data_IF_429776092232
#
_entry.id   IF_429776092232
#
_cell.length_a   1.000
_cell.length_b   1.000
_cell.length_c   1.000
_cell.angle_alpha   90.00
_cell.angle_beta   90.00
_cell.angle_gamma   90.00
#
_symmetry.space_group_name_H-M   'P 1'
#
loop_
_entity.id
_entity.type
_entity.pdbx_description
1 polymer ?
#
# COMPACT_ATOMS: atom_id res chain seq x y z
N UNK A 1 52.38 14.24 21.80
CA UNK A 1 51.30 13.18 21.32
C UNK A 1 50.57 13.37 20.23
N UNK A 2 50.61 13.48 18.79
CA UNK A 2 50.79 13.33 17.67
C UNK A 2 48.86 13.82 16.74
N UNK A 3 48.72 15.16 16.76
CA UNK A 3 47.41 15.68 15.91
C UNK A 3 47.03 14.64 14.87
N UNK A 4 47.71 13.10 15.13
CA UNK A 4 46.72 12.15 14.06
C UNK A 4 45.92 11.04 13.76
N UNK A 5 45.61 11.44 15.76
CA UNK A 5 44.58 10.53 16.17
C UNK A 5 43.66 11.47 16.15
N UNK A 6 42.75 12.87 16.13
CA UNK A 6 42.13 13.50 16.07
C UNK A 6 41.52 13.58 15.04
N UNK A 7 42.33 13.56 13.44
CA UNK A 7 41.10 13.14 12.57
C UNK A 7 41.04 12.05 12.21
N UNK A 8 41.55 10.96 12.91
CA UNK A 8 40.78 9.41 12.63
C UNK A 8 39.45 9.16 13.44
N UNK A 9 38.85 10.24 14.45
CA UNK A 9 38.01 9.99 15.00
C UNK A 9 36.52 10.92 14.76
N UNK A 10 37.15 12.07 13.58
CA UNK A 10 36.03 12.77 12.78
C UNK A 10 35.85 11.60 11.49
N UNK A 11 36.44 10.90 11.19
CA UNK A 11 35.94 10.07 9.60
C UNK A 11 34.85 9.21 10.47
N UNK A 12 34.76 8.59 11.33
CA UNK A 12 33.72 7.48 12.02
C UNK A 12 32.49 8.40 12.09
N UNK A 13 32.72 9.74 12.25
CA UNK A 13 31.08 10.01 12.42
C UNK A 13 30.26 10.53 10.70
N UNK A 14 31.02 9.99 10.23
CA UNK A 14 30.23 10.12 8.69
C UNK A 14 29.20 8.51 8.45
N UNK A 15 28.94 8.16 9.53
CA UNK A 15 28.40 7.34 9.54
C UNK A 15 26.92 7.82 9.38
N UNK A 16 27.06 8.31 8.26
CA UNK A 16 25.49 8.78 7.57
C UNK A 16 24.43 7.37 8.20
N UNK A 17 23.53 7.44 9.06
CA UNK A 17 22.49 6.53 9.00
C UNK A 17 21.85 7.23 8.00
N UNK A 18 21.99 5.98 6.94
CA UNK A 18 21.44 5.66 5.59
C UNK A 18 20.11 5.14 6.11
N UNK A 19 19.00 5.87 6.69
CA UNK A 19 17.64 5.75 7.18
C UNK A 19 16.89 5.15 5.90
N UNK A 20 17.18 3.64 5.70
CA UNK A 20 16.94 2.45 4.94
C UNK A 20 15.81 3.35 4.48
N UNK A 21 15.67 3.44 3.12
CA UNK A 21 14.95 3.85 2.23
C UNK A 21 13.23 2.72 2.01
N UNK A 22 12.73 3.00 3.09
CA UNK A 22 10.76 2.57 3.23
C UNK A 22 10.30 2.50 1.87
N UNK A 23 10.01 1.46 0.82
CA UNK A 23 9.20 1.59 -0.47
C UNK A 23 8.30 0.88 0.61
N UNK A 24 7.03 1.78 0.78
CA UNK A 24 5.63 1.09 1.37
C UNK A 24 4.65 0.82 0.36
N UNK A 25 4.29 -0.11 0.62
CA UNK A 25 3.03 -1.11 -0.60
C UNK A 25 1.96 -0.79 1.19
N UNK A 26 1.12 -1.10 0.29
CA UNK A 26 -0.55 -0.96 1.22
C UNK A 26 -1.28 -1.68 0.37
N UNK A 27 -1.71 -2.72 1.10
CA UNK A 27 -2.94 -4.05 0.07
C UNK A 27 -4.25 -3.84 1.20
N UNK A 28 -5.36 -3.26 0.54
CA UNK A 28 -6.47 -3.72 0.87
C UNK A 28 -7.29 -5.41 1.04
N UNK A 29 -7.90 -5.59 1.12
CA UNK A 29 -8.89 -6.48 1.16
C UNK A 29 -9.41 -6.52 0.49
N UNK A 30 -9.88 -8.16 0.12
CA UNK A 30 -10.92 -8.62 -0.93
C UNK A 30 -12.45 -8.78 -0.26
N UNK A 31 -13.81 -8.49 -1.29
CA UNK A 31 -14.51 -8.84 -1.16
C UNK A 31 -15.28 -10.11 -1.13
N UNK A 32 -16.00 -11.21 -0.14
CA UNK A 32 -16.42 -12.09 0.27
C UNK A 32 -17.52 -12.54 -1.34
N UNK A 33 -17.48 -13.93 -1.59
CA UNK A 33 -18.07 -14.19 -2.43
C UNK A 33 -19.85 -14.22 -2.18
N UNK A 34 -19.81 -14.90 -0.99
CA UNK A 34 -21.32 -14.50 -0.54
C UNK A 34 -22.50 -13.24 -0.95
N UNK A 35 -21.44 -12.26 -0.28
CA UNK A 35 -21.73 -10.51 -0.89
C UNK A 35 -22.00 -10.51 -2.35
N UNK A 36 -20.94 -10.38 -3.10
CA UNK A 36 -20.36 -10.78 -4.46
C UNK A 36 -21.53 -11.63 -5.12
N UNK A 37 -22.33 -12.80 -4.66
CA UNK A 37 -23.26 -13.72 -5.41
C UNK A 37 -24.40 -12.63 -5.44
N UNK A 38 -24.61 -12.02 -4.82
CA UNK A 38 -26.00 -11.16 -4.73
C UNK A 38 -25.68 -10.24 -5.96
N UNK A 39 -24.81 -9.58 -6.79
CA UNK A 39 -24.90 -8.92 -7.31
C UNK A 39 -24.51 -9.69 -8.87
N UNK A 40 -25.16 -8.85 -9.99
CA UNK A 40 -25.40 -9.01 -11.03
C UNK A 40 -23.66 -9.47 -11.47
N UNK A 41 -23.34 -10.03 -12.30
CA UNK A 41 -22.08 -10.93 -12.92
C UNK A 41 -21.03 -9.64 -13.36
N UNK A 42 -21.82 -8.27 -14.08
CA UNK A 42 -20.61 -7.63 -14.45
C UNK A 42 -20.47 -6.37 -12.89
N UNK A 43 -21.08 -6.80 -12.44
CA UNK A 43 -20.85 -5.92 -10.43
C UNK A 43 -19.75 -6.79 -9.58
N UNK A 44 -19.78 -7.67 -10.27
CA UNK A 44 -18.84 -8.61 -8.98
C UNK A 44 -17.56 -8.49 -8.93
N UNK A 45 -16.93 -7.77 -7.66
CA UNK A 45 -15.58 -7.51 -7.25
C UNK A 45 -14.45 -8.95 -6.78
N UNK A 46 -13.51 -8.74 -7.29
CA UNK A 46 -12.87 -9.90 -6.71
C UNK A 46 -12.93 -11.17 -6.71
N UNK A 47 -13.48 -11.65 -7.60
CA UNK A 47 -13.80 -13.06 -8.36
C UNK A 47 -12.19 -13.95 -7.90
N UNK A 48 -11.18 -13.46 -8.34
CA UNK A 48 -9.99 -13.82 -7.78
C UNK A 48 -9.46 -13.18 -6.56
N UNK A 49 -9.18 -13.55 -5.16
CA UNK A 49 -8.32 -13.66 -3.67
C UNK A 49 -7.36 -12.91 -4.22
N UNK A 50 -6.65 -13.14 -5.09
CA UNK A 50 -5.05 -12.87 -5.16
C UNK A 50 -4.62 -10.76 -5.87
N UNK A 51 -6.11 -10.51 -6.25
CA UNK A 51 -5.88 -9.18 -7.58
C UNK A 51 -4.97 -8.16 -6.77
N UNK A 52 -5.09 -7.61 -5.50
CA UNK A 52 -4.52 -6.78 -4.69
C UNK A 52 -2.93 -6.71 -4.23
N UNK A 53 -3.05 -8.39 -3.92
CA UNK A 53 -1.91 -9.26 -3.74
C UNK A 53 -0.81 -9.38 -4.41
N UNK A 54 -1.41 -10.03 -5.89
CA UNK A 54 -0.56 -9.57 -7.16
C UNK A 54 -0.20 -8.48 -7.37
N UNK A 55 -0.46 -7.58 -7.78
CA UNK A 55 -0.49 -6.23 -7.85
C UNK A 55 0.76 -5.34 -6.85
N UNK A 56 0.58 -5.99 -5.88
CA UNK A 56 1.65 -5.38 -5.07
C UNK A 56 2.64 -6.12 -5.34
N UNK A 57 2.88 -7.58 -5.64
CA UNK A 57 3.84 -8.42 -5.81
C UNK A 57 4.49 -7.97 -7.36
N UNK A 58 4.17 -7.51 -8.16
CA UNK A 58 4.25 -6.94 -8.98
C UNK A 58 5.25 -5.33 -9.06
N UNK A 59 4.46 -4.49 -8.08
CA UNK A 59 5.12 -3.28 -7.90
C UNK A 59 6.36 -3.11 -7.62
N UNK A 60 6.66 -4.64 -6.34
CA UNK A 60 7.55 -4.70 -5.41
C UNK A 60 8.87 -5.38 -6.46
N UNK A 61 8.35 -5.91 -7.64
CA UNK A 61 9.21 -5.89 -8.47
C UNK A 61 10.11 -4.52 -9.53
N UNK A 62 8.97 -4.38 -9.82
CA UNK A 62 9.53 -2.82 -10.36
C UNK A 62 10.24 -1.93 -9.58
N UNK A 63 10.15 -1.51 -8.07
CA UNK A 63 10.84 -0.94 -6.93
C UNK A 63 12.19 -1.56 -7.11
N UNK A 64 12.02 -2.55 -6.89
CA UNK A 64 14.01 -3.48 -7.24
C UNK A 64 14.85 -3.23 -8.56
N UNK A 65 13.74 -3.19 -10.11
CA UNK A 65 14.23 -2.82 -11.01
C UNK A 65 14.46 -1.03 -10.69
N UNK A 66 13.66 0.14 -10.09
CA UNK A 66 14.18 1.30 -9.99
C UNK A 66 15.51 1.36 -9.20
N UNK A 67 14.85 0.84 -8.06
CA UNK A 67 15.76 1.27 -6.64
C UNK A 67 16.85 0.43 -6.29
N UNK A 68 17.33 -0.89 -7.08
CA UNK A 68 17.70 -1.96 -6.70
C UNK A 68 17.32 -2.98 -6.17
N UNK A 69 18.23 -4.21 -6.50
CA UNK A 69 17.78 -5.93 -6.49
C UNK A 69 17.72 -5.82 -4.85
N UNK A 70 18.03 -4.86 -3.90
CA UNK A 70 17.98 -5.23 -2.52
C UNK A 70 16.93 -4.02 -1.75
N UNK A 71 16.40 -2.83 -2.75
CA UNK A 71 15.19 -1.73 -2.28
C UNK A 71 14.45 -2.07 -0.73
N UNK A 72 14.76 -1.93 -0.02
CA UNK A 72 13.31 -2.30 1.49
C UNK A 72 12.33 -1.96 1.24
N UNK A 73 11.26 -2.96 1.30
CA UNK A 73 10.20 -2.71 1.05
C UNK A 73 8.99 -3.65 2.38
N UNK A 74 8.57 -2.53 2.72
CA UNK A 74 7.21 -2.85 3.73
C UNK A 74 6.20 -3.01 3.04
N UNK A 75 5.41 -4.35 3.20
CA UNK A 75 4.38 -4.37 2.96
C UNK A 75 3.16 -4.58 3.72
N UNK A 76 2.22 -3.75 4.17
CA UNK A 76 1.21 -3.10 4.97
C UNK A 76 -0.35 -4.05 4.18
N UNK A 77 -0.30 -5.29 4.92
CA UNK A 77 -1.94 -5.94 4.25
C UNK A 77 -2.29 -6.05 5.86
N UNK A 78 -3.99 -5.94 5.03
CA UNK A 78 -5.00 -5.40 5.84
C UNK A 78 -5.52 -7.34 5.60
N UNK A 79 -5.33 -7.25 7.44
CA UNK A 79 -5.45 -9.14 7.63
C UNK A 79 -6.54 -9.89 7.54
N UNK A 80 -7.86 -8.83 8.00
CA UNK A 80 -9.11 -9.56 8.63
C UNK A 80 -10.06 -9.99 7.36
N UNK A 81 -9.96 -9.50 5.96
CA UNK A 81 -10.07 -9.80 4.99
C UNK A 81 -9.81 -11.10 4.54
N UNK A 82 -8.35 -11.12 4.40
CA UNK A 82 -8.45 -12.35 3.60
C UNK A 82 -8.22 -13.40 4.66
N UNK A 83 -8.52 -13.26 6.14
CA UNK A 83 -9.04 -14.34 7.04
C UNK A 83 -10.31 -14.80 6.41
N UNK A 84 -11.08 -13.77 6.49
CA UNK A 84 -12.57 -14.11 6.21
C UNK A 84 -12.77 -14.50 4.61
N UNK A 85 -12.29 -14.27 3.98
CA UNK A 85 -12.10 -14.77 2.58
C UNK A 85 -11.64 -16.29 2.61
N UNK A 86 -10.77 -16.47 3.17
CA UNK A 86 -10.03 -17.69 3.20
C UNK A 86 -11.00 -18.89 3.72
N UNK A 87 -11.62 -18.42 5.05
CA UNK A 87 -12.61 -18.93 5.98
C UNK A 87 -13.69 -19.67 4.79
N UNK A 88 -14.05 -18.85 4.13
CA UNK A 88 -15.43 -18.79 2.86
C UNK A 88 -14.52 -20.00 1.91
N UNK A 89 -13.68 -19.64 1.52
CA UNK A 89 -13.23 -20.40 0.23
C UNK A 89 -12.15 -21.60 0.80
N UNK A 90 -12.18 -22.41 1.79
CA UNK A 90 -11.27 -23.14 2.73
C UNK A 90 -10.00 -23.45 2.45
N UNK A 91 -9.05 -22.06 2.20
CA UNK A 91 -7.47 -21.27 2.21
C UNK A 91 -7.05 -20.88 2.99
N UNK A 92 -5.82 -21.18 2.94
CA UNK A 92 -5.17 -20.25 4.08
C UNK A 92 -4.49 -18.89 3.28
N UNK A 93 -5.18 -18.16 2.66
CA UNK A 93 -4.98 -16.83 2.39
C UNK A 93 -3.57 -16.25 3.02
N UNK A 94 -3.40 -16.14 4.37
CA UNK A 94 -2.51 -15.39 5.25
C UNK A 94 -1.42 -16.05 4.81
N UNK A 95 -1.61 -17.06 5.31
CA UNK A 95 -0.38 -18.08 4.53
C UNK A 95 0.35 -18.01 3.45
N UNK A 96 0.01 -18.03 2.72
CA UNK A 96 0.09 -17.40 1.10
C UNK A 96 0.80 -16.14 1.27
N UNK A 97 0.21 -15.34 1.43
CA UNK A 97 0.37 -13.94 1.23
C UNK A 97 1.74 -13.69 2.77
N UNK A 98 2.39 -14.67 3.55
CA UNK A 98 3.34 -14.66 4.35
C UNK A 98 4.40 -15.15 3.56
N UNK A 99 3.84 -16.49 2.30
CA UNK A 99 4.86 -17.25 2.16
C UNK A 99 5.37 -16.03 0.73
N UNK A 100 4.78 -15.49 0.04
CA UNK A 100 4.72 -14.07 -0.54
C UNK A 100 5.59 -13.56 -0.22
N UNK A 101 5.22 -13.21 0.71
CA UNK A 101 6.45 -11.88 1.89
C UNK A 101 7.83 -12.34 1.74
N UNK A 102 7.72 -13.81 2.29
CA UNK A 102 8.92 -14.61 2.71
C UNK A 102 10.32 -14.33 1.32
N UNK A 103 9.22 -15.06 0.66
CA UNK A 103 10.09 -15.84 -1.40
C UNK A 103 10.68 -13.81 -1.99
N UNK A 104 10.06 -12.94 -1.26
CA UNK A 104 10.50 -11.85 -1.89
C UNK A 104 11.49 -11.09 -1.05
N UNK A 105 11.78 -11.68 0.27
CA UNK A 105 12.41 -10.82 1.16
C UNK A 105 12.10 -9.60 1.31
N UNK A 106 10.74 -9.55 2.11
CA UNK A 106 10.03 -8.05 2.21
C UNK A 106 9.48 -7.83 3.33
N UNK A 107 9.53 -6.94 4.45
CA UNK A 107 8.97 -6.90 5.93
C UNK A 107 7.61 -7.13 5.53
N UNK A 108 6.59 -7.89 5.88
CA UNK A 108 5.12 -7.80 6.00
C UNK A 108 4.92 -7.41 7.10
N UNK A 109 4.02 -6.74 7.77
CA UNK A 109 2.78 -5.81 8.11
C UNK A 109 1.95 -5.97 7.92
N UNK A 110 0.99 -6.94 8.77
CA UNK A 110 -0.28 -6.87 9.28
C UNK A 110 -1.11 -6.05 9.36
N UNK A 111 -1.95 -5.43 9.30
CA UNK A 111 -3.11 -4.53 10.00
C UNK A 111 -4.86 -5.14 9.99
N UNK A 112 -4.90 -4.72 11.03
CA UNK A 112 -6.43 -5.00 11.73
C UNK A 112 -7.68 -3.75 11.62
N UNK A 113 -7.15 -2.75 11.53
CA UNK A 113 -8.10 -1.46 11.64
C UNK A 113 -8.22 -0.19 11.00
N UNK A 114 -8.40 1.18 10.84
CA UNK A 114 -7.94 1.83 10.31
C UNK A 114 -7.02 2.66 11.07
N UNK A 115 -6.93 2.44 12.78
CA UNK A 115 -6.20 3.03 13.67
C UNK A 115 -5.34 2.36 13.48
N UNK A 116 -4.95 0.86 13.69
CA UNK A 116 -4.01 0.08 13.33
C UNK A 116 -2.77 0.52 12.16
N UNK A 117 -3.74 0.82 11.20
CA UNK A 117 -3.21 1.32 9.87
C UNK A 117 -2.55 2.23 9.88
N UNK A 118 -2.95 3.54 10.81
CA UNK A 118 -1.94 4.89 10.80
C UNK A 118 -0.81 4.53 12.21
N UNK A 119 -1.42 3.80 13.06
CA UNK A 119 0.01 3.85 13.81
C UNK A 119 0.94 3.05 13.43
N UNK A 120 1.20 2.39 12.40
CA UNK A 120 1.87 1.37 11.57
C UNK A 120 2.59 2.17 10.67
N UNK A 121 1.75 2.59 9.79
CA UNK A 121 2.43 3.67 8.71
C UNK A 121 3.12 5.01 9.77
N UNK A 122 2.82 5.66 10.34
CA UNK A 122 3.35 6.60 11.53
C UNK A 122 4.74 6.47 11.80
N UNK A 123 4.52 4.78 12.28
CA UNK A 123 6.01 4.37 13.01
C UNK A 123 7.27 4.05 12.03
N UNK A 124 7.05 4.78 11.06
CA UNK A 124 8.08 4.73 9.95
C UNK A 124 9.20 5.65 10.49
N UNK A 125 10.15 5.81 10.09
CA UNK A 125 11.34 6.51 10.28
C UNK A 125 11.12 8.32 9.52
N UNK A 126 11.76 9.15 10.18
CA UNK A 126 11.65 10.49 9.87
C UNK A 126 12.20 10.50 8.48
N UNK A 127 11.39 10.74 7.05
CA UNK A 127 12.05 11.02 5.77
C UNK A 127 12.47 9.82 5.04
N UNK A 128 12.04 8.60 5.87
CA UNK A 128 12.34 6.78 5.02
C UNK A 128 11.59 6.90 3.84
N UNK A 129 9.83 7.31 3.97
CA UNK A 129 9.25 6.54 3.11
C UNK A 129 9.38 7.01 1.39
N UNK A 130 10.07 6.84 0.87
CA UNK A 130 10.56 7.29 -0.48
C UNK A 130 9.55 6.76 -1.85
N UNK A 131 8.61 5.74 -1.67
CA UNK A 131 7.65 5.28 -2.68
C UNK A 131 6.45 4.82 -1.37
N UNK A 132 5.04 5.54 -1.78
CA UNK A 132 3.72 4.94 -1.15
C UNK A 132 3.22 4.40 -2.38
N UNK A 133 2.75 3.18 -1.92
CA UNK A 133 1.29 2.18 -3.21
C UNK A 133 0.50 1.67 -2.50
N UNK A 134 -0.79 2.39 -2.88
CA UNK A 134 -2.09 1.83 -2.69
C UNK A 134 -2.74 0.52 -3.28
N UNK A 135 -2.79 -0.87 -3.40
CA UNK A 135 -3.67 -1.40 -3.96
C UNK A 135 -5.16 -2.10 -3.11
N UNK A 136 -6.27 -1.37 -3.90
CA UNK A 136 -7.23 -1.77 -3.04
C UNK A 136 -8.78 -1.66 -3.73
N UNK A 137 -9.44 -1.46 -2.81
CA UNK A 137 -11.09 -0.78 -3.59
C UNK A 137 -10.56 0.43 -2.74
N UNK A 138 -11.39 2.26 -3.33
CA UNK A 138 -11.10 2.75 -3.49
C UNK A 138 -12.52 3.75 -4.12
N UNK A 139 -13.15 4.99 -3.43
CA UNK A 139 -13.67 6.08 -4.04
C UNK A 139 -13.36 7.30 -4.08
N UNK A 140 -13.41 8.45 -4.08
CA UNK A 140 -12.71 9.46 -4.85
C UNK A 140 -12.75 10.30 -3.24
N UNK A 141 -13.04 9.40 -1.78
CA UNK A 141 -13.11 10.04 -0.69
C UNK A 141 -11.83 9.20 0.68
N UNK A 142 -11.81 7.84 0.18
CA UNK A 142 -11.33 6.88 1.15
C UNK A 142 -10.53 5.98 0.28
N UNK A 143 -9.51 5.15 0.70
CA UNK A 143 -8.99 3.81 0.67
C UNK A 143 -10.01 3.09 1.50
N UNK A 144 -10.58 1.75 0.93
CA UNK A 144 -10.99 1.12 1.66
C UNK A 144 -10.63 -0.18 1.77
N UNK A 145 -10.02 -0.51 2.69
CA UNK A 145 -9.38 -1.53 3.54
C UNK A 145 -10.09 -2.68 3.14
N UNK A 146 -11.14 -2.87 3.30
CA UNK A 146 -12.41 -4.48 3.40
C UNK A 146 -13.56 -4.06 2.97
N UNK A 147 -13.83 -3.37 1.39
CA UNK A 147 -15.12 -3.15 0.95
C UNK A 147 -15.67 -4.46 0.33
N UNK A 148 -16.82 -4.54 0.72
CA UNK A 148 -17.61 -6.14 1.11
C UNK A 148 -17.72 -6.99 1.61
N UNK A 149 -16.30 -6.91 2.39
CA UNK A 149 -15.36 -7.88 3.05
C UNK A 149 -16.88 -8.44 4.48
N UNK A 150 -17.20 -7.58 5.54
CA UNK A 150 -18.43 -7.53 6.28
C UNK A 150 -20.04 -7.58 5.55
N UNK A 151 -20.06 -6.12 4.56
CA UNK A 151 -21.19 -5.69 4.45
C UNK A 151 -21.34 -5.56 3.03
N UNK A 152 -22.29 -5.64 2.29
CA UNK A 152 -22.79 -5.85 0.84
C UNK A 152 -22.33 -4.46 0.72
N UNK A 153 -21.43 -3.80 -0.82
CA UNK A 153 -21.21 -2.26 -0.93
C UNK A 153 -20.73 -1.33 -0.16
N UNK A 154 -20.06 -2.01 1.18
CA UNK A 154 -19.46 -0.76 2.12
C UNK A 154 -18.34 -1.62 2.58
N UNK A 155 -17.60 -0.79 3.57
CA UNK A 155 -16.17 -0.93 4.18
C UNK A 155 -16.29 -0.60 5.89
N UNK A 156 -15.86 -1.57 6.37
CA UNK A 156 -16.08 -0.92 8.21
C UNK A 156 -14.35 -0.28 8.21
N UNK A 157 -13.94 -0.80 7.86
CA UNK A 157 -12.17 0.03 7.77
C UNK A 157 -11.51 0.71 6.56
N UNK A 158 -11.50 1.70 6.63
CA UNK A 158 -11.06 3.04 5.58
C UNK A 158 -10.24 3.75 5.81
N UNK A 159 -9.17 4.73 5.13
CA UNK A 159 -8.29 5.34 5.01
C UNK A 159 -9.55 6.79 4.93
N UNK A 160 -10.02 7.62 5.51
CA UNK A 160 -10.85 8.44 4.68
C UNK A 160 -10.00 9.78 4.07
N UNK A 161 -10.19 10.80 3.64
CA UNK A 161 -9.50 11.68 3.71
C UNK A 161 -9.29 12.62 4.11
N UNK A 162 -10.35 12.83 5.32
CA UNK A 162 -11.11 13.82 6.59
C UNK A 162 -9.37 12.82 7.89
N UNK A 163 -9.34 11.62 7.67
CA UNK A 163 -7.80 10.55 8.52
C UNK A 163 -6.51 11.29 7.56
N UNK A 164 -6.59 11.89 6.84
CA UNK A 164 -5.31 12.21 6.24
C UNK A 164 -4.58 13.35 6.87
N UNK A 165 -4.76 14.14 8.10
CA UNK A 165 -3.80 14.72 8.69
C UNK A 165 -3.70 14.12 9.70
N UNK A 166 -4.01 12.72 10.01
CA UNK A 166 -3.81 12.14 11.09
C UNK A 166 -2.19 11.12 10.94
N UNK A 167 -1.68 11.15 9.78
CA UNK A 167 -0.48 11.14 8.83
C UNK A 167 0.79 12.15 9.47
N UNK A 168 1.47 11.21 9.87
CA UNK A 168 2.68 11.96 10.16
C UNK A 168 3.15 11.89 9.11
N UNK A 169 2.98 13.49 8.49
CA UNK A 169 4.20 13.79 7.00
C UNK A 169 5.49 13.93 6.80
N UNK A 170 6.12 13.69 8.50
CA UNK A 170 7.54 14.00 8.46
C UNK A 170 8.30 12.45 8.20
N UNK A 171 7.39 11.65 7.84
CA UNK A 171 7.95 10.21 7.38
C UNK A 171 8.12 10.29 6.09
N UNK A 172 7.61 10.67 5.24
CA UNK A 172 7.95 10.90 3.94
C UNK A 172 9.21 11.70 3.50
N UNK A 173 10.04 11.04 2.37
CA UNK A 173 11.47 11.68 2.09
C UNK A 173 10.68 12.98 1.14
N UNK A 174 11.79 13.83 1.20
CA UNK A 174 11.66 15.04 0.36
C UNK A 174 10.65 15.05 -1.40
N UNK A 175 11.16 13.64 -2.02
CA UNK A 175 10.89 13.71 -3.15
C UNK A 175 9.90 12.34 -3.00
N UNK A 176 9.37 12.21 -1.97
CA UNK A 176 8.85 10.78 -2.03
C UNK A 176 7.50 10.88 -3.08
N UNK A 177 7.54 9.72 -3.69
CA UNK A 177 6.58 8.99 -4.53
C UNK A 177 5.34 7.95 -4.20
N UNK A 178 4.24 9.25 -4.06
CA UNK A 178 3.06 8.30 -3.39
C UNK A 178 2.11 8.21 -5.01
N UNK A 179 1.22 6.41 -5.03
CA UNK A 179 0.49 6.59 -6.00
C UNK A 179 -0.91 5.63 -5.01
N UNK A 180 -1.86 5.91 -5.50
CA UNK A 180 -3.23 5.06 -5.38
C UNK A 180 -3.11 4.44 -6.50
N UNK A 181 -3.49 3.06 -6.57
CA UNK A 181 -3.62 2.46 -7.78
C UNK A 181 -5.40 1.69 -7.43
N UNK A 182 -5.83 2.63 -6.53
CA UNK A 182 -7.54 2.30 -6.41
C UNK A 182 -8.28 3.62 -7.83
N UNK A 183 -9.17 2.93 -7.37
CA UNK A 183 -10.56 3.70 -8.47
C UNK A 183 -10.72 5.06 -7.99
N UNK A 184 -10.77 5.67 -8.97
CA UNK A 184 -11.39 7.78 -8.29
C UNK A 184 -10.64 8.65 -7.26
N UNK A 185 -9.70 8.07 -6.41
CA UNK A 185 -8.67 8.63 -5.58
C UNK A 185 -8.12 10.14 -6.25
N UNK A 186 -8.32 10.03 -7.43
CA UNK A 186 -7.47 11.48 -7.88
C UNK A 186 -8.56 12.59 -8.32
N UNK A 187 -9.79 11.90 -7.99
CA UNK A 187 -11.10 13.02 -7.89
C UNK A 187 -11.56 13.60 -6.54
N UNK A 188 -11.09 13.47 -5.34
CA UNK A 188 -11.02 14.31 -4.17
C UNK A 188 -9.45 14.27 -3.19
N UNK A 189 -9.62 12.84 -2.95
CA UNK A 189 -8.59 11.62 -1.80
C UNK A 189 -6.71 12.82 -2.68
N UNK A 190 -6.57 12.92 -3.77
CA UNK A 190 -4.69 13.24 -4.22
C UNK A 190 -4.71 14.58 -3.48
N UNK A 191 -5.73 15.78 -3.81
CA UNK A 191 -5.71 16.91 -3.62
C UNK A 191 -5.76 17.48 -1.76
N UNK A 192 -6.45 16.56 -1.20
CA UNK A 192 -6.41 16.59 0.26
C UNK A 192 -4.93 15.96 1.10
N UNK A 193 -4.85 14.04 0.48
CA UNK A 193 -3.34 14.17 0.73
C UNK A 193 -2.13 14.70 0.70
N UNK A 194 -2.06 15.71 -0.99
CA UNK A 194 -1.16 16.89 -0.72
C UNK A 194 -1.11 17.63 0.42
N UNK A 195 -2.00 18.33 0.54
CA UNK A 195 -2.85 19.15 1.63
C UNK A 195 -2.18 18.77 2.75
N UNK A 196 -2.38 17.65 3.19
CA UNK A 196 -2.31 17.21 4.51
C UNK A 196 -1.04 16.40 4.98
N UNK A 197 -0.17 16.05 4.22
CA UNK A 197 1.01 15.18 4.17
C UNK A 197 2.01 16.24 3.58
N UNK A 198 1.90 17.56 2.53
CA UNK A 198 3.13 18.00 1.72
C UNK A 198 3.34 17.02 0.81
N UNK A 199 2.73 15.81 0.66
CA UNK A 199 3.69 14.82 -0.76
C UNK A 199 2.49 15.02 -1.84
N UNK A 200 2.50 14.60 -3.21
CA UNK A 200 2.13 14.84 -3.87
C UNK A 200 1.52 13.10 -4.02
N UNK A 201 -0.31 12.85 -4.21
CA UNK A 201 -0.57 11.59 -4.85
C UNK A 201 -0.76 11.08 -6.12
N UNK A 202 -0.59 10.49 -6.72
CA UNK A 202 -0.71 10.05 -7.80
C UNK A 202 -2.03 9.09 -8.06
N UNK A 203 -3.66 9.67 -8.31
CA UNK A 203 -4.47 8.83 -8.20
C UNK A 203 -5.44 8.48 -9.48
N UNK A 204 -6.42 7.83 -9.32
CA UNK A 204 -7.02 7.46 -10.68
C UNK A 204 -8.34 8.74 -10.95
N UNK A 205 -8.46 9.38 -11.95
CA UNK A 205 -9.84 9.67 -12.45
C UNK A 205 -10.49 8.72 -13.49
N UNK A 206 -11.64 8.21 -12.34
CA UNK A 206 -12.40 7.24 -13.30
C UNK A 206 -11.69 5.88 -12.40
N UNK A 207 -12.48 4.35 -12.98
CA UNK A 207 -11.71 3.42 -12.75
C UNK A 207 -10.85 2.51 -12.91
N UNK A 208 -10.24 1.94 -11.95
CA UNK A 208 -8.98 1.10 -12.07
C UNK A 208 -9.36 -0.51 -11.85
N UNK A 209 -8.79 -0.68 -13.20
CA UNK A 209 -8.75 -2.40 -14.15
C UNK A 209 -7.58 -3.09 -13.71
N UNK A 210 -8.28 -4.46 -12.81
CA UNK A 210 -7.35 -5.54 -12.69
C UNK A 210 -7.28 -6.89 -12.87
N UNK A 211 -8.17 -6.66 -14.31
CA UNK A 211 -8.11 -8.25 -14.86
C UNK A 211 -7.07 -9.23 -15.53
N UNK A 212 -5.88 -8.52 -15.78
CA UNK A 212 -4.55 -8.83 -16.02
C UNK A 212 -3.26 -8.66 -15.17
N UNK A 213 -4.05 -8.49 -13.80
CA UNK A 213 -2.69 -8.70 -12.92
C UNK A 213 -1.85 -10.45 -12.78
N UNK A 214 -2.92 -10.57 -13.01
CA UNK A 214 -2.73 -12.36 -13.26
C UNK A 214 -1.63 -12.73 -13.97
N UNK A 215 -1.33 -11.98 -15.31
CA UNK A 215 -0.97 -12.11 -16.63
C UNK A 215 0.58 -11.11 -16.61
N UNK A 216 0.72 -10.68 -14.97
CA UNK A 216 2.13 -10.20 -14.71
C UNK A 216 2.02 -8.34 -15.28
N UNK A 217 0.68 -7.76 -15.60
CA UNK A 217 0.41 -6.46 -16.23
C UNK A 217 0.05 -5.69 -14.42
N UNK A 218 1.04 -4.48 -14.34
CA UNK A 218 0.12 -3.87 -13.56
C UNK A 218 -1.15 -3.02 -13.68
N UNK A 219 -2.47 -2.89 -12.97
CA UNK A 219 -3.73 -2.16 -12.96
C UNK A 219 -3.53 -1.24 -13.98
N UNK A 220 -4.61 -1.00 -15.13
CA UNK A 220 -4.79 0.36 -15.38
C UNK A 220 -5.94 1.22 -15.41
N UNK A 221 -5.87 2.77 -15.47
CA UNK A 221 -7.03 3.09 -15.33
C UNK A 221 -7.50 3.21 -16.52
N UNK A 222 -9.02 3.39 -16.46
CA UNK A 222 -10.27 3.78 -17.80
C UNK A 222 -10.08 5.26 -17.76
N UNK A 223 -9.54 6.24 -17.77
CA UNK A 223 -9.56 7.45 -17.58
C UNK A 223 -8.16 8.13 -17.64
N UNK A 224 -7.84 8.60 -16.33
CA UNK A 224 -6.27 9.26 -16.42
C UNK A 224 -5.68 9.31 -14.98
N UNK A 225 -4.24 9.05 -14.80
CA UNK A 225 -3.36 9.29 -13.57
C UNK A 225 -3.88 10.92 -13.52
N UNK A 226 -3.75 11.49 -12.46
CA UNK A 226 -3.65 13.09 -12.12
C UNK A 226 -2.90 13.22 -10.40
N UNK A 227 -2.20 14.12 -10.14
CA UNK A 227 -1.57 14.49 -8.91
C UNK A 227 -1.98 16.02 -8.57
#
# INVERSE_FOLDING_TARGET
MTGRARILLLISLLLTSFCSADHVIVTGGTALRKWENYRVTEDQHDRWWANFVRASTLRMAEIRKAYGANAPIVWLVYQPAYQARGREDGKPYTSWIAEQAAKRKVTLVWFNSSGDFLQKLNSRPRGSVETFDFFGHSNRHAFMFDYSAEIIGASTAWLHERDLPRIRSSIFARNAYCKSWGCHTGESMSAVWRKSTGTALEGARGPTVYNDVGQGKLPFVRGSWVR
#
